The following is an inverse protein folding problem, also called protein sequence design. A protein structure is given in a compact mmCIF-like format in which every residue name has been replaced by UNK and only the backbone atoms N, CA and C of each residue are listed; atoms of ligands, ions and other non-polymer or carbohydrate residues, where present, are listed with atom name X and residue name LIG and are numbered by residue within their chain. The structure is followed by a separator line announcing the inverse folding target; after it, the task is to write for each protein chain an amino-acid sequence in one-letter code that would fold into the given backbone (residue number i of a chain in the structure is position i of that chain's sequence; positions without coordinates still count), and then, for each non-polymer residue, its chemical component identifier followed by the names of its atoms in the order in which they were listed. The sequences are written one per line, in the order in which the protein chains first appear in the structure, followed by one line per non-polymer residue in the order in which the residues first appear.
data_IF_034958866318
#
_entry.id   IF_034958866318
#
_cell.length_a   1.000
_cell.length_b   1.000
_cell.length_c   1.000
_cell.angle_alpha   90.00
_cell.angle_beta   90.00
_cell.angle_gamma   90.00
#
_symmetry.space_group_name_H-M   'P 1'
#
loop_
_entity.id
_entity.type
_entity.pdbx_description
1 polymer ?
#
# COMPACT_ATOMS: atom_id res chain seq x y z
N UNK A 1 8.60 27.52 23.13
CA UNK A 1 8.69 27.17 22.02
C UNK A 1 8.23 28.35 21.14
N UNK A 2 8.16 28.63 20.12
CA UNK A 2 7.67 29.60 19.69
C UNK A 2 6.40 29.27 18.57
N UNK A 3 5.46 29.98 18.92
CA UNK A 3 4.13 29.81 18.52
C UNK A 3 3.85 28.95 16.95
N UNK A 4 4.78 29.63 16.20
CA UNK A 4 4.75 29.38 14.38
C UNK A 4 5.05 27.90 14.24
N UNK A 5 5.52 27.05 15.58
CA UNK A 5 5.86 25.54 15.84
C UNK A 5 4.45 24.80 16.15
N UNK A 6 3.75 25.54 16.49
CA UNK A 6 2.11 24.89 17.00
C UNK A 6 1.85 24.71 15.79
N UNK A 7 2.05 24.73 14.80
CA UNK A 7 0.73 24.73 13.82
C UNK A 7 1.16 23.72 12.96
N UNK A 8 0.61 22.82 12.62
CA UNK A 8 0.87 21.41 11.73
C UNK A 8 1.10 21.56 10.60
N UNK A 9 0.79 22.33 9.60
CA UNK A 9 1.06 22.66 8.60
C UNK A 9 2.71 22.99 8.56
N UNK A 10 2.95 23.93 9.29
CA UNK A 10 4.50 24.82 9.11
C UNK A 10 5.89 23.34 9.38
N UNK A 11 5.12 22.44 10.64
CA UNK A 11 5.70 21.21 10.68
C UNK A 11 5.95 20.29 9.95
N UNK A 12 4.74 20.16 9.33
CA UNK A 12 4.54 18.90 8.25
C UNK A 12 5.41 19.84 7.12
N UNK A 13 5.81 20.96 6.50
CA UNK A 13 6.19 22.00 5.63
C UNK A 13 7.68 21.71 6.00
N UNK A 14 8.18 22.06 6.96
CA UNK A 14 9.65 21.52 7.46
C UNK A 14 10.48 20.10 7.64
N UNK A 15 9.82 19.58 8.02
CA UNK A 15 9.73 17.75 7.85
C UNK A 15 9.87 17.82 6.63
N UNK A 16 8.92 17.70 5.68
CA UNK A 16 8.92 17.54 4.08
C UNK A 16 10.12 18.13 3.44
N UNK A 17 10.96 18.60 4.19
CA UNK A 17 12.21 18.91 2.88
C UNK A 17 13.39 18.25 3.98
N UNK A 18 13.00 17.16 5.04
CA UNK A 18 14.48 16.32 5.63
C UNK A 18 14.02 14.83 4.94
N UNK A 19 15.71 14.59 4.57
CA UNK A 19 16.07 13.54 4.06
C UNK A 19 15.33 12.10 5.04
N UNK A 20 15.03 11.35 4.49
CA UNK A 20 14.73 10.19 5.15
C UNK A 20 15.14 9.46 6.07
N UNK A 21 16.82 9.62 6.34
CA UNK A 21 17.73 9.70 7.50
C UNK A 21 17.55 10.34 8.51
N UNK A 22 17.38 11.94 8.16
CA UNK A 22 17.15 12.74 9.06
C UNK A 22 15.70 12.70 9.90
N UNK A 23 14.36 12.23 9.09
CA UNK A 23 13.51 12.33 9.52
C UNK A 23 13.61 11.28 10.64
N UNK A 24 14.13 9.85 10.10
CA UNK A 24 14.12 9.20 11.37
C UNK A 24 14.97 8.82 12.81
N UNK A 25 15.78 10.06 12.57
CA UNK A 25 16.78 10.54 13.61
C UNK A 25 15.55 11.77 14.42
N UNK A 26 14.59 12.36 13.89
CA UNK A 26 13.80 13.06 14.29
C UNK A 26 12.86 12.35 15.33
N UNK A 27 12.38 11.32 14.96
CA UNK A 27 11.33 10.70 15.25
C UNK A 27 11.60 9.88 16.28
N UNK A 28 13.18 9.18 16.34
CA UNK A 28 14.04 8.65 17.49
C UNK A 28 14.33 9.79 18.80
N UNK A 29 14.44 10.88 18.26
CA UNK A 29 15.13 11.69 19.47
C UNK A 29 13.92 13.13 19.99
N UNK A 30 13.36 13.08 19.22
CA UNK A 30 12.27 14.61 19.65
C UNK A 30 10.85 14.10 19.59
N UNK A 31 10.37 13.49 21.06
CA UNK A 31 9.07 12.70 20.93
C UNK A 31 7.97 14.38 20.76
N UNK A 32 8.20 15.14 20.43
CA UNK A 32 7.41 16.26 20.09
C UNK A 32 7.10 16.11 18.40
N UNK A 33 7.81 15.81 17.98
CA UNK A 33 7.84 15.62 16.59
C UNK A 33 7.92 14.16 16.11
N UNK A 34 8.15 13.35 17.40
CA UNK A 34 8.03 11.96 16.38
C UNK A 34 6.92 11.07 15.90
N UNK A 35 5.50 11.70 16.23
CA UNK A 35 4.37 11.79 15.56
C UNK A 35 4.35 12.02 14.12
N UNK A 36 4.99 13.18 13.70
CA UNK A 36 4.97 13.98 12.63
C UNK A 36 5.29 13.28 11.65
N UNK A 37 6.95 13.12 12.45
CA UNK A 37 7.82 12.45 11.53
C UNK A 37 7.66 11.11 10.92
N UNK A 38 7.59 10.15 11.90
CA UNK A 38 6.51 8.96 11.39
C UNK A 38 4.99 8.54 10.75
N UNK A 39 4.43 9.64 10.75
CA UNK A 39 3.20 10.02 9.95
C UNK A 39 4.19 10.01 8.68
N UNK A 40 5.49 11.17 8.15
CA UNK A 40 5.81 11.38 6.89
C UNK A 40 6.15 9.91 6.28
N UNK A 41 7.57 9.02 7.24
CA UNK A 41 7.89 8.36 7.38
C UNK A 41 7.58 7.15 6.51
N UNK A 42 5.84 6.62 6.54
CA UNK A 42 4.80 6.09 6.73
C UNK A 42 3.75 5.98 5.82
N UNK A 43 4.01 7.57 5.66
CA UNK A 43 2.80 7.85 4.43
C UNK A 43 2.51 7.11 3.28
N UNK A 44 3.89 6.71 2.80
CA UNK A 44 4.44 6.14 1.10
C UNK A 44 4.99 4.85 1.60
N UNK A 45 4.46 3.90 1.44
CA UNK A 45 4.84 2.38 1.07
C UNK A 45 4.54 1.91 -0.06
N UNK A 46 6.17 0.88 -0.37
CA UNK A 46 5.79 -0.22 -1.69
C UNK A 46 5.66 -1.13 -1.13
N UNK A 47 5.41 -2.00 0.04
CA UNK A 47 5.20 -3.01 -0.10
C UNK A 47 4.86 -3.35 1.70
N UNK A 48 4.41 -4.22 2.02
CA UNK A 48 3.76 -4.64 3.56
C UNK A 48 4.68 -4.80 4.35
N UNK A 49 5.76 -5.23 3.95
CA UNK A 49 7.18 -5.88 4.67
C UNK A 49 7.65 -5.10 5.79
N UNK A 50 7.76 -3.92 5.51
CA UNK A 50 8.00 -2.93 6.96
C UNK A 50 7.13 -2.85 7.69
N UNK A 51 5.79 -3.56 7.65
CA UNK A 51 4.90 -2.94 8.70
C UNK A 51 4.91 -4.83 9.00
N UNK A 52 4.77 -5.82 8.29
CA UNK A 52 4.68 -7.35 8.78
C UNK A 52 6.82 -7.41 9.89
N UNK A 53 7.52 -6.55 9.86
CA UNK A 53 8.38 -6.73 10.25
C UNK A 53 8.17 -5.19 11.91
N UNK A 54 7.56 -5.39 11.86
CA UNK A 54 7.18 -4.43 13.31
C UNK A 54 6.95 -5.52 14.41
N UNK A 55 6.45 -6.92 13.91
CA UNK A 55 5.87 -8.11 14.70
C UNK A 55 7.68 -8.38 15.34
N UNK A 56 7.51 -8.68 16.63
CA UNK A 56 8.70 -9.46 17.61
C UNK A 56 9.28 -10.55 16.48
N UNK A 57 10.47 -10.57 16.59
CA UNK A 57 11.52 -11.29 15.85
C UNK A 57 11.37 -12.88 16.18
N UNK A 58 10.59 -13.57 16.89
CA UNK A 58 10.20 -14.75 17.53
C UNK A 58 9.26 -15.36 16.38
N UNK A 59 8.36 -14.02 16.32
CA UNK A 59 6.79 -14.28 15.58
C UNK A 59 7.17 -14.70 14.27
N UNK A 60 8.58 -14.24 13.76
CA UNK A 60 8.53 -14.29 12.44
C UNK A 60 9.89 -15.41 11.69
N UNK A 61 9.39 -15.80 10.80
CA UNK A 61 10.43 -16.88 9.98
C UNK A 61 10.89 -16.56 8.72
N UNK A 62 11.70 -16.09 8.40
CA UNK A 62 12.41 -16.23 6.98
C UNK A 62 12.82 -17.28 6.04
N UNK A 63 12.04 -17.70 5.11
CA UNK A 63 12.55 -18.84 4.13
C UNK A 63 12.79 -18.28 3.01
N UNK A 64 13.42 -18.37 2.24
CA UNK A 64 13.64 -18.25 0.52
C UNK A 64 13.10 -16.55 0.13
N UNK A 65 13.80 -15.79 0.88
CA UNK A 65 13.00 -14.47 0.77
C UNK A 65 12.07 -14.07 1.10
N UNK A 66 10.81 -15.07 1.64
CA UNK A 66 9.72 -15.35 2.10
C UNK A 66 9.54 -14.83 3.87
N UNK A 67 8.42 -13.99 3.73
CA UNK A 67 8.31 -14.75 5.93
C UNK A 67 7.29 -14.83 5.74
N UNK A 68 7.05 -15.62 6.74
CA UNK A 68 6.07 -16.74 7.25
C UNK A 68 6.09 -16.12 8.88
N UNK A 69 5.03 -16.80 9.47
CA UNK A 69 4.85 -16.57 11.08
C UNK A 69 5.18 -17.86 11.18
N UNK A 70 6.18 -17.92 12.17
CA UNK A 70 7.11 -18.64 13.28
C UNK A 70 6.15 -19.43 14.48
N UNK A 71 4.99 -18.49 15.10
CA UNK A 71 4.08 -18.96 15.55
C UNK A 71 2.77 -17.23 15.55
N UNK A 72 1.51 -17.42 16.02
CA UNK A 72 0.89 -16.81 15.82
C UNK A 72 0.98 -15.29 17.55
N UNK A 73 0.78 -14.24 16.45
CA UNK A 73 1.20 -12.82 17.48
C UNK A 73 -0.06 -12.90 17.77
N UNK A 74 0.40 -11.82 19.61
CA UNK A 74 -0.94 -11.87 20.33
C UNK A 74 -1.73 -11.05 19.74
N UNK A 75 -3.05 -10.53 20.31
CA UNK A 75 -3.34 -9.19 20.52
C UNK A 75 -2.96 -7.73 20.51
N UNK A 76 -1.84 -7.72 21.33
CA UNK A 76 -1.13 -6.56 21.22
C UNK A 76 0.11 -6.18 20.49
N UNK A 77 0.52 -7.24 20.04
CA UNK A 77 1.33 -7.50 18.96
C UNK A 77 0.69 -6.46 17.59
N UNK A 78 -0.09 -6.86 17.13
CA UNK A 78 -1.03 -6.74 16.04
C UNK A 78 -1.29 -5.43 16.28
N UNK A 79 -1.56 -4.68 17.29
CA UNK A 79 -1.91 -3.81 17.69
C UNK A 79 -0.90 -2.38 17.46
N UNK A 80 0.14 -2.84 17.54
CA UNK A 80 1.56 -2.37 17.39
C UNK A 80 1.87 -1.97 15.78
N UNK A 81 1.41 -3.02 14.96
CA UNK A 81 1.27 -3.19 13.39
C UNK A 81 0.35 -2.26 13.23
N UNK A 82 -0.61 -2.01 13.89
CA UNK A 82 -2.24 -0.95 13.27
C UNK A 82 -1.66 0.60 13.43
N UNK A 83 -0.73 0.56 14.93
CA UNK A 83 0.05 2.24 15.05
C UNK A 83 0.40 2.36 13.54
N UNK A 84 1.56 2.02 13.07
CA UNK A 84 2.26 2.31 11.97
C UNK A 84 1.24 2.09 10.54
N UNK A 85 0.73 0.79 10.51
CA UNK A 85 -0.35 0.92 8.93
C UNK A 85 -1.34 2.08 9.27
N UNK A 86 -2.25 2.64 10.42
CA UNK A 86 -2.86 3.55 10.57
C UNK A 86 -2.16 5.14 9.34
N UNK A 87 -0.81 5.15 9.76
CA UNK A 87 -0.53 6.26 8.80
C UNK A 87 0.44 6.13 7.47
N UNK A 88 -0.08 4.53 7.06
CA UNK A 88 -0.23 4.71 5.21
C UNK A 88 -1.32 5.25 4.65
N UNK A 89 -0.42 6.14 4.00
CA UNK A 89 -1.86 6.93 2.76
C UNK A 89 -1.43 6.09 1.63
N UNK A 90 -0.57 5.98 1.18
CA UNK A 90 -0.10 4.98 -0.06
C UNK A 90 0.73 4.00 -0.69
N UNK A 91 -0.04 2.66 -0.87
CA UNK A 91 0.22 1.60 -0.57
C UNK A 91 1.44 1.27 -2.20
N UNK A 92 1.66 1.79 -3.08
CA UNK A 92 1.95 1.57 -4.26
C UNK A 92 3.51 1.75 -4.66
N UNK A 93 3.84 0.53 -5.47
CA UNK A 93 5.16 0.68 -5.97
C UNK A 93 5.61 1.84 -6.68
N UNK A 94 6.75 2.18 -6.59
CA UNK A 94 7.15 3.22 -7.86
C UNK A 94 7.26 3.00 -8.94
N UNK A 95 6.73 3.65 -9.89
CA UNK A 95 6.94 3.32 -11.34
C UNK A 95 8.50 3.09 -11.30
N UNK A 96 9.31 2.33 -12.15
CA UNK A 96 10.59 1.95 -12.51
C UNK A 96 11.44 3.11 -13.26
N UNK A 97 10.27 3.53 -14.05
CA UNK A 97 11.27 5.32 -14.80
C UNK A 97 11.70 6.25 -14.49
N UNK A 98 10.65 6.02 -12.70
CA UNK A 98 11.37 7.18 -11.98
C UNK A 98 12.30 7.16 -11.19
N UNK A 99 13.56 8.41 -11.16
CA UNK A 99 14.91 8.35 -10.35
C UNK A 99 14.32 7.67 -8.87
N UNK A 100 13.46 7.47 -8.36
CA UNK A 100 13.11 6.38 -7.05
C UNK A 100 13.17 5.18 -6.96
N UNK A 101 13.26 4.80 -8.17
CA UNK A 101 13.13 3.48 -8.85
C UNK A 101 14.15 2.58 -8.64
N UNK A 102 15.59 3.31 -8.35
CA UNK A 102 17.09 2.35 -8.71
C UNK A 102 17.18 1.79 -7.44
N UNK A 103 16.62 2.30 -6.24
CA UNK A 103 17.05 1.72 -4.98
C UNK A 103 16.15 0.84 -4.44
N UNK A 104 14.75 0.35 -5.32
CA UNK A 104 13.86 -0.73 -5.36
C UNK A 104 14.51 -1.80 -5.67
N UNK A 105 14.91 -2.02 -6.95
CA UNK A 105 15.43 -2.96 -7.89
C UNK A 105 16.52 -3.50 -7.22
N UNK A 106 17.79 -3.28 -6.48
CA UNK A 106 19.04 -3.74 -6.00
C UNK A 106 18.95 -4.22 -4.47
N UNK A 107 17.77 -4.43 -3.86
CA UNK A 107 17.87 -5.57 -2.59
C UNK A 107 16.91 -6.82 -3.11
N UNK A 108 17.15 -7.41 -2.06
CA UNK A 108 16.65 -8.76 -1.91
C UNK A 108 15.13 -8.36 -1.43
N UNK A 109 13.93 -8.77 -2.88
CA UNK A 109 12.94 -8.98 -3.06
C UNK A 109 11.85 -9.36 -1.42
N UNK A 110 12.03 -9.19 -0.16
CA UNK A 110 12.14 -9.93 0.74
C UNK A 110 10.10 -9.97 0.53
N UNK A 111 9.16 -11.19 0.87
CA UNK A 111 7.90 -11.47 0.03
C UNK A 111 7.12 -11.14 1.44
N UNK A 112 6.01 -11.05 1.54
CA UNK A 112 5.09 -11.70 2.86
C UNK A 112 4.09 -12.79 1.94
N UNK A 113 4.07 -14.26 2.93
CA UNK A 113 3.64 -14.95 2.43
C UNK A 113 1.64 -14.94 2.31
N UNK A 114 1.37 -15.47 1.29
CA UNK A 114 0.31 -14.88 1.42
C UNK A 114 -1.06 -15.96 2.44
N UNK A 115 -0.48 -16.25 3.24
CA UNK A 115 -1.01 -17.31 4.24
C UNK A 115 -0.81 -15.77 5.50
N UNK A 116 0.14 -15.05 5.80
CA UNK A 116 0.44 -14.11 7.01
C UNK A 116 -0.29 -12.99 6.21
N UNK A 117 -0.66 -12.62 4.99
CA UNK A 117 -1.52 -11.43 4.22
C UNK A 117 -2.84 -11.78 4.84
N UNK A 118 -3.75 -13.42 4.52
CA UNK A 118 -4.77 -13.82 5.00
C UNK A 118 -5.09 -13.27 6.19
N UNK A 119 -4.16 -14.13 7.34
CA UNK A 119 -4.46 -14.17 8.81
C UNK A 119 -4.47 -12.51 9.57
N UNK A 120 -3.48 -11.17 8.88
CA UNK A 120 -3.78 -10.61 9.12
C UNK A 120 -5.42 -9.31 8.82
N UNK A 121 -5.54 -10.34 7.43
CA UNK A 121 -6.87 -9.50 7.07
C UNK A 121 -7.95 -9.99 7.60
N UNK A 122 -8.16 -10.91 8.06
CA UNK A 122 -9.00 -11.92 9.13
C UNK A 122 -9.11 -11.22 10.20
N UNK A 123 -7.89 -10.90 10.93
CA UNK A 123 -7.95 -9.74 11.96
C UNK A 123 -8.24 -8.54 12.10
N UNK A 124 -7.84 -7.78 11.09
CA UNK A 124 -8.01 -6.17 10.42
C UNK A 124 -7.93 -6.25 8.87
N UNK A 125 -9.59 -5.90 8.84
CA UNK A 125 -10.05 -6.01 7.75
C UNK A 125 -9.34 -4.21 6.73
N UNK A 126 -8.46 -4.52 5.26
CA UNK A 126 -7.91 -3.19 5.49
C UNK A 126 -8.44 -2.03 5.01
N UNK A 127 -9.65 -1.62 5.33
CA UNK A 127 -10.42 -0.76 4.98
C UNK A 127 -10.16 -0.10 6.38
N UNK A 128 -10.09 -0.78 7.92
CA UNK A 128 -9.75 -0.68 9.41
C UNK A 128 -8.25 -0.66 9.91
N UNK A 129 -7.64 -1.50 8.93
CA UNK A 129 -6.10 -1.40 8.69
C UNK A 129 -5.33 -0.19 8.39
N UNK A 130 -5.94 0.66 7.29
CA UNK A 130 -5.34 1.36 6.29
C UNK A 130 -6.18 2.75 6.35
N UNK A 131 -6.90 2.90 7.33
CA UNK A 131 -8.07 4.15 7.65
C UNK A 131 -7.35 5.36 6.89
N UNK A 132 -6.82 5.66 6.05
CA UNK A 132 -6.04 7.19 5.60
C UNK A 132 -5.70 6.76 4.28
N UNK A 133 -6.07 5.34 3.89
CA UNK A 133 -5.12 4.86 2.61
C UNK A 133 -6.10 5.25 1.26
N UNK A 134 -5.05 6.66 0.44
CA UNK A 134 -5.84 6.91 -0.55
C UNK A 134 -5.10 6.53 -2.09
N UNK A 135 -4.33 5.63 -2.03
CA UNK A 135 -3.64 5.32 -3.24
C UNK A 135 -3.24 3.97 -3.14
N UNK A 136 -3.75 2.89 -3.78
CA UNK A 136 -3.34 1.75 -3.62
C UNK A 136 -2.31 1.14 -4.93
N UNK A 137 -1.57 -0.02 -4.89
CA UNK A 137 -1.29 -1.16 -6.33
C UNK A 137 -0.91 -2.24 -6.00
N UNK A 138 -1.93 -2.84 -6.67
CA UNK A 138 -1.37 -4.56 -6.89
C UNK A 138 -0.20 -5.48 -6.32
N UNK A 139 0.81 -4.62 -6.94
CA UNK A 139 2.16 -5.24 -7.40
C UNK A 139 2.39 -4.93 -5.63
N UNK A 140 1.64 -3.86 -4.82
CA UNK A 140 2.43 -4.11 -3.47
C UNK A 140 2.34 -5.05 -2.43
N UNK A 141 1.45 -5.87 -3.03
CA UNK A 141 0.55 -7.10 -2.59
C UNK A 141 1.84 -8.50 -2.90
N UNK A 142 3.09 -8.01 -3.82
CA UNK A 142 3.75 -8.97 -4.80
C UNK A 142 3.30 -10.46 -5.02
N UNK A 143 3.48 -11.23 -4.52
CA UNK A 143 2.97 -12.59 -4.52
C UNK A 143 1.66 -13.03 -4.60
N UNK A 144 0.99 -12.17 -3.93
CA UNK A 144 -0.85 -12.06 -3.65
C UNK A 144 -1.01 -10.87 -4.83
N UNK A 145 -0.41 -10.58 -5.35
CA UNK A 145 -0.83 -9.61 -6.61
C UNK A 145 -1.69 -10.27 -7.48
N UNK A 146 -1.32 -11.29 -7.83
CA UNK A 146 -2.49 -12.43 -8.56
C UNK A 146 -3.62 -12.90 -8.34
N UNK A 147 -4.37 -12.24 -6.28
CA UNK A 147 -5.50 -12.67 -6.10
C UNK A 147 -6.31 -11.14 -6.02
N UNK A 148 -7.33 -11.37 -6.77
CA UNK A 148 -8.24 -10.26 -7.09
C UNK A 148 -8.77 -10.06 -5.39
N UNK A 149 -9.22 -11.04 -5.24
CA UNK A 149 -10.45 -10.84 -3.90
C UNK A 149 -9.62 -10.28 -3.26
N UNK A 150 -8.13 -10.45 -2.69
CA UNK A 150 -7.44 -9.52 -1.55
C UNK A 150 -7.56 -7.98 -2.59
N UNK A 151 -7.22 -8.06 -3.14
CA UNK A 151 -6.73 -6.93 -4.24
C UNK A 151 -7.96 -5.87 -3.91
N UNK A 152 -9.51 -6.88 -3.77
CA UNK A 152 -10.98 -5.77 -3.91
C UNK A 152 -11.09 -5.91 -1.70
N UNK A 153 -10.35 -5.63 -1.25
CA UNK A 153 -10.18 -6.22 0.00
C UNK A 153 -9.97 -4.62 0.31
N UNK A 154 -9.05 -4.22 -0.12
CA UNK A 154 -8.69 -2.18 -0.08
C UNK A 154 -9.52 -1.32 -0.73
N UNK A 155 -10.24 -1.80 -1.60
CA UNK A 155 -11.27 -0.91 -2.10
C UNK A 155 -12.08 -0.07 -0.76
N UNK A 156 -11.77 1.25 -0.66
CA UNK A 156 -12.93 2.33 0.01
C UNK A 156 -13.36 3.56 -0.05
N UNK A 157 -14.10 3.89 0.21
CA UNK A 157 -14.82 5.67 -0.12
C UNK A 157 -13.38 6.01 -0.27
N UNK A 158 -12.64 6.25 0.66
CA UNK A 158 -11.48 7.36 0.68
C UNK A 158 -10.10 6.91 -0.19
N UNK A 159 -10.33 5.60 -1.27
CA UNK A 159 -9.71 5.39 -2.21
C UNK A 159 -9.91 6.31 -3.37
N UNK A 160 -8.19 6.69 -3.94
CA UNK A 160 -8.52 8.40 -4.67
C UNK A 160 -7.56 7.69 -6.07
N UNK A 161 -6.78 7.05 -5.85
CA UNK A 161 -5.69 6.20 -6.79
C UNK A 161 -5.73 4.66 -6.54
N UNK A 162 -5.72 4.02 -8.10
CA UNK A 162 -5.53 2.63 -7.98
C UNK A 162 -5.07 2.01 -9.36
N UNK A 163 -3.95 1.38 -9.30
CA UNK A 163 -2.98 0.78 -9.75
C UNK A 163 -3.06 -0.58 -10.00
N UNK A 164 -3.58 -1.27 -10.88
CA UNK A 164 -4.26 -2.86 -11.10
C UNK A 164 -2.66 -3.29 -12.43
N UNK A 165 -2.22 -4.12 -11.73
CA UNK A 165 -1.36 -4.83 -12.77
C UNK A 165 -2.66 -6.39 -12.82
N UNK A 166 -3.04 -6.41 -14.38
CA UNK A 166 -4.00 -7.42 -15.20
C UNK A 166 -3.24 -8.57 -15.76
N UNK A 167 -2.57 -9.55 -14.79
CA UNK A 167 -1.79 -10.27 -15.25
C UNK A 167 -2.16 -11.40 -15.93
N UNK A 168 -1.84 -12.25 -17.27
CA UNK A 168 -2.47 -13.38 -17.87
C UNK A 168 -3.59 -14.22 -16.76
N UNK A 169 -3.19 -14.36 -15.55
CA UNK A 169 -3.69 -15.35 -14.64
C UNK A 169 -5.01 -15.12 -14.29
N UNK A 170 -5.38 -13.49 -14.34
CA UNK A 170 -7.00 -13.45 -14.40
C UNK A 170 -7.85 -13.98 -15.48
N UNK A 171 -9.20 -14.00 -15.28
CA UNK A 171 -10.22 -14.67 -16.37
C UNK A 171 -10.82 -13.08 -16.45
N UNK A 172 -11.24 -13.32 -17.65
CA UNK A 172 -11.97 -11.90 -18.12
C UNK A 172 -13.24 -11.24 -17.37
N UNK A 173 -14.19 -12.20 -16.39
CA UNK A 173 -14.36 -12.19 -15.98
C UNK A 173 -14.30 -11.60 -14.94
N UNK A 174 -13.29 -12.19 -13.88
CA UNK A 174 -13.02 -12.10 -12.62
C UNK A 174 -12.39 -10.56 -12.97
N UNK A 175 -11.61 -9.95 -13.70
CA UNK A 175 -11.45 -8.20 -13.71
C UNK A 175 -13.15 -7.30 -14.07
N UNK A 176 -13.78 -7.74 -15.23
CA UNK A 176 -15.23 -7.42 -15.20
C UNK A 176 -15.43 -7.27 -13.97
N UNK A 177 -15.86 -8.39 -12.99
CA UNK A 177 -16.37 -7.78 -11.66
C UNK A 177 -15.63 -7.45 -10.89
N UNK A 178 -14.27 -7.31 -10.44
CA UNK A 178 -13.33 -6.15 -10.29
C UNK A 178 -13.94 -4.82 -10.24
N UNK A 179 -13.97 -4.62 -11.99
CA UNK A 179 -14.06 -3.28 -12.15
C UNK A 179 -15.72 -2.92 -11.91
N UNK A 180 -16.63 -3.37 -11.65
CA UNK A 180 -17.81 -3.14 -11.53
C UNK A 180 -18.40 -2.85 -10.57
N UNK A 181 -17.40 -3.28 -9.75
CA UNK A 181 -17.46 -2.98 -8.03
C UNK A 181 -16.65 -1.77 -7.91
N UNK A 182 -15.84 -0.97 -8.46
CA UNK A 182 -15.40 -0.03 -8.18
C UNK A 182 -16.42 1.73 -8.19
N UNK A 183 -17.52 1.78 -9.16
CA UNK A 183 -18.12 2.76 -8.65
C UNK A 183 -18.86 2.47 -7.03
N UNK A 184 -19.17 1.67 -6.81
CA UNK A 184 -19.98 1.54 -5.27
C UNK A 184 -18.65 0.90 -4.33
N UNK A 185 -17.83 0.75 -4.53
CA UNK A 185 -16.46 0.63 -3.32
C UNK A 185 -15.53 1.38 -3.22
N UNK A 186 -15.51 2.35 -4.45
CA UNK A 186 -14.05 2.94 -4.58
C UNK A 186 -15.01 4.45 -5.20
N UNK A 187 -15.76 4.84 -4.79
CA UNK A 187 -16.68 6.24 -5.41
C UNK A 187 -15.92 7.01 -5.39
N UNK A 188 -15.14 7.67 -4.07
CA UNK A 188 -13.80 8.33 -4.59
C UNK A 188 -12.73 8.49 -5.49
N UNK A 189 -12.76 7.36 -6.22
CA UNK A 189 -11.79 6.87 -7.23
C UNK A 189 -11.66 8.64 -8.42
N UNK A 190 -10.23 8.63 -7.97
CA UNK A 190 -10.21 10.22 -9.11
C UNK A 190 -8.79 9.06 -10.75
N UNK A 191 -8.55 8.28 -10.11
CA UNK A 191 -6.84 7.67 -11.17
C UNK A 191 -7.44 5.98 -10.78
N UNK A 192 -7.19 5.57 -12.34
CA UNK A 192 -7.23 4.26 -12.28
C UNK A 192 -5.97 3.75 -13.60
N UNK A 193 -5.11 3.34 -13.11
CA UNK A 193 -4.13 2.74 -13.93
C UNK A 193 -3.75 1.25 -13.75
N UNK A 194 -4.22 0.56 -15.23
CA UNK A 194 -4.38 -1.08 -15.54
C UNK A 194 -3.57 -1.42 -16.82
N UNK A 195 -2.59 -2.20 -15.73
CA UNK A 195 -1.40 -2.47 -16.74
C UNK A 195 -1.72 -4.07 -17.37
N UNK A 196 -1.78 -4.27 -18.27
CA UNK A 196 -2.34 -5.69 -19.48
C UNK A 196 -1.47 -6.15 -19.96
N UNK A 197 -1.11 -7.23 -19.52
CA UNK A 197 -0.28 -7.94 -20.19
C UNK A 197 -0.45 -8.43 -21.39
N UNK A 198 0.72 -8.49 -22.86
CA UNK A 198 0.44 -8.35 -23.86
C UNK A 198 -0.42 -9.70 -24.75
N UNK A 199 -0.31 -10.29 -23.82
CA UNK A 199 -1.39 -11.31 -24.23
C UNK A 199 -2.79 -11.56 -23.55
N UNK A 200 -3.16 -10.14 -23.28
CA UNK A 200 -4.67 -10.65 -22.55
C UNK A 200 -5.33 -9.38 -24.12
N UNK A 201 -5.14 -9.57 -24.75
CA UNK A 201 -5.40 -8.45 -26.42
C UNK A 201 -6.81 -7.89 -26.75
N UNK A 202 -8.03 -8.85 -26.21
CA UNK A 202 -9.12 -8.80 -26.33
C UNK A 202 -9.88 -8.40 -25.28
N UNK A 203 -9.14 -7.34 -24.13
CA UNK A 203 -10.25 -7.24 -22.97
C UNK A 203 -10.16 -5.59 -23.04
N UNK A 204 -11.54 -5.53 -23.37
CA UNK A 204 -11.86 -4.37 -23.37
C UNK A 204 -12.82 -3.74 -22.08
N UNK A 205 -12.37 -3.25 -21.03
CA UNK A 205 -13.57 -3.08 -19.70
C UNK A 205 -14.45 -2.22 -19.75
N UNK A 206 -15.72 -3.16 -19.32
CA UNK A 206 -16.82 -1.87 -19.73
C UNK A 206 -16.98 -1.14 -18.06
N UNK A 207 -16.12 -0.12 -17.41
CA UNK A 207 -16.23 0.73 -16.57
C UNK A 207 -17.33 1.39 -16.22
N UNK A 208 -18.36 0.97 -15.36
CA UNK A 208 -19.64 1.44 -14.72
C UNK A 208 -19.57 2.69 -14.94
N UNK A 209 -20.11 3.95 -14.83
CA UNK A 209 -19.78 5.15 -14.53
C UNK A 209 -19.31 5.70 -13.15
N UNK A 210 -18.15 6.03 -13.22
CA UNK A 210 -17.12 6.48 -12.45
C UNK A 210 -17.05 8.30 -12.51
N UNK A 211 -18.18 8.71 -11.40
CA UNK A 211 -17.88 10.26 -11.39
C UNK A 211 -17.25 10.96 -11.42
N UNK A 212 -16.09 10.51 -10.63
CA UNK A 212 -15.06 11.39 -10.24
C UNK A 212 -13.53 10.94 -10.95
N UNK A 213 -14.26 9.94 -11.67
CA UNK A 213 -12.37 9.91 -12.74
C UNK A 213 -11.98 10.83 -13.47
N UNK A 214 -10.95 10.97 -13.14
CA UNK A 214 -10.44 12.07 -14.18
C UNK A 214 -9.41 11.74 -15.14
N UNK A 215 -8.51 10.63 -14.64
CA UNK A 215 -7.45 10.27 -15.17
C UNK A 215 -7.78 8.47 -15.37
N UNK A 216 -8.34 7.88 -16.25
CA UNK A 216 -7.83 6.44 -16.94
C UNK A 216 -6.47 5.89 -18.02
N UNK A 217 -5.50 5.04 -17.26
CA UNK A 217 -4.15 4.76 -17.95
C UNK A 217 -4.42 3.74 -18.34
N UNK A 218 -4.54 2.78 -19.11
CA UNK A 218 -4.65 1.17 -20.22
C UNK A 218 -3.32 0.90 -20.66
N UNK A 219 -2.27 0.24 -19.90
CA UNK A 219 -0.90 0.32 -20.89
C UNK A 219 -0.73 -1.23 -20.99
N UNK A 220 0.02 -1.36 -21.81
CA UNK A 220 0.33 -3.04 -22.07
C UNK A 220 1.64 -2.83 -21.35
N UNK A 221 1.37 -3.85 -20.44
CA UNK A 221 2.55 -4.33 -19.82
C UNK A 221 4.07 -4.65 -20.69
N UNK A 222 5.15 -3.93 -19.80
CA UNK A 222 6.51 -3.69 -20.95
C UNK A 222 7.18 -4.88 -21.02
#
# INVERSE_FOLDING_TARGET
MHRAFDSEDIIYSVLNYLERKDLKNVAMTCSWLAGHALNILWSKRSSLVPLIMCLPQDTLEIKDDTIFLSREPTPSEWVRLQINASRVRRLIVPDPDSNEALWIYRSPKLSVSGLVLQRLFEQFPPTTLFPNLCAFGSHALWESSSDLSLVRMFMSPGLEEVLLDVSARFTTHEVEQFLGALPIEAHGLRQLSIWIDRGATAFLPSFGKLPKLIALTVDPAR
#
